data_IF_811790983340
#
_entry.id   IF_811790983340
#
_cell.length_a   1.000
_cell.length_b   1.000
_cell.length_c   1.000
_cell.angle_alpha   90.00
_cell.angle_beta   90.00
_cell.angle_gamma   90.00
#
_symmetry.space_group_name_H-M   'P 1'
#
loop_
_entity.id
_entity.type
_entity.pdbx_description
1 polymer ?
#
# COMPACT_ATOMS: atom_id res chain seq x y z
N UNK A 1 2.50 15.70 1.53
CA UNK A 1 3.19 14.45 1.81
C UNK A 1 2.21 13.81 2.99
N UNK A 2 1.68 12.62 2.98
CA UNK A 2 0.30 12.17 3.27
C UNK A 2 1.60 10.82 4.31
N UNK A 3 1.90 10.66 5.15
CA UNK A 3 1.84 9.43 6.22
C UNK A 3 1.73 9.33 7.53
N UNK A 4 1.11 7.72 7.62
CA UNK A 4 0.19 7.60 8.94
C UNK A 4 0.60 5.48 8.91
N UNK A 5 0.27 5.13 9.71
CA UNK A 5 0.30 3.76 9.72
C UNK A 5 -1.15 3.16 8.93
N UNK A 6 -1.12 1.75 8.23
CA UNK A 6 -2.18 0.92 7.54
C UNK A 6 -1.88 -0.49 8.25
N UNK A 7 -2.49 -1.16 7.39
CA UNK A 7 -2.46 -2.21 6.98
C UNK A 7 -2.23 -2.17 5.45
N UNK A 8 -1.81 -3.54 5.18
CA UNK A 8 -1.45 -4.08 3.96
C UNK A 8 -2.20 -5.32 3.80
N UNK A 9 -3.14 -5.33 3.11
CA UNK A 9 -4.18 -6.24 2.74
C UNK A 9 -3.64 -7.29 1.38
N UNK A 10 -2.85 -8.27 1.72
CA UNK A 10 -2.12 -8.94 0.29
C UNK A 10 -3.14 -9.75 -0.55
N UNK A 11 -3.40 -10.45 -1.41
CA UNK A 11 -4.26 -11.23 -2.09
C UNK A 11 -4.51 -12.35 -1.28
N UNK A 12 -3.88 -13.07 -0.63
CA UNK A 12 -4.17 -14.85 0.32
C UNK A 12 -5.13 -14.03 1.61
N UNK A 13 -5.17 -12.54 1.33
CA UNK A 13 -6.28 -11.57 2.54
C UNK A 13 -5.47 -11.61 4.47
N UNK A 14 -4.30 -12.17 4.07
CA UNK A 14 -3.13 -12.10 5.13
C UNK A 14 -3.23 -10.18 5.12
N UNK A 15 -2.82 -9.58 6.59
CA UNK A 15 -2.93 -8.30 6.30
C UNK A 15 -2.06 -8.43 7.37
N UNK A 16 -0.94 -7.14 6.70
CA UNK A 16 0.63 -6.84 7.63
C UNK A 16 0.53 -5.54 7.96
N UNK A 17 1.45 -4.98 9.23
CA UNK A 17 1.20 -3.65 9.76
C UNK A 17 1.85 -3.05 9.04
N UNK A 18 1.97 -1.84 8.47
CA UNK A 18 2.84 -1.06 7.61
C UNK A 18 2.71 0.45 8.04
N UNK A 19 3.94 0.93 7.82
CA UNK A 19 3.92 2.32 7.75
C UNK A 19 4.17 3.07 6.20
N UNK A 20 3.28 4.39 6.20
CA UNK A 20 3.28 4.90 4.26
C UNK A 20 3.83 6.20 4.64
N UNK A 21 4.27 6.53 3.11
CA UNK A 21 4.81 7.51 3.43
C UNK A 21 4.91 8.50 1.35
N UNK A 22 3.65 9.09 1.22
CA UNK A 22 3.04 9.33 0.31
C UNK A 22 3.66 10.51 -0.42
N UNK A 23 4.44 10.49 -1.41
CA UNK A 23 4.91 12.00 -1.47
C UNK A 23 4.03 12.76 -2.40
N UNK A 24 3.26 12.35 -3.36
CA UNK A 24 2.31 13.04 -4.06
C UNK A 24 0.92 12.91 -3.62
N UNK A 25 0.13 13.98 -3.81
CA UNK A 25 -1.72 14.15 -3.53
C UNK A 25 -1.81 14.64 -4.77
N UNK A 26 -1.35 14.67 -5.49
CA UNK A 26 -2.59 14.91 -7.17
C UNK A 26 -3.43 14.57 -7.50
N UNK A 27 -4.53 14.65 -7.15
CA UNK A 27 -5.78 14.29 -7.72
C UNK A 27 -5.77 12.73 -6.54
N UNK A 28 -6.21 11.46 -7.30
CA UNK A 28 -6.66 10.60 -6.56
C UNK A 28 -5.16 9.72 -6.60
N UNK A 29 -4.27 9.91 -6.88
CA UNK A 29 -2.90 9.38 -7.35
C UNK A 29 -2.28 9.18 -5.93
N UNK A 30 -1.31 8.02 -5.85
CA UNK A 30 -0.67 8.37 -4.30
C UNK A 30 0.20 7.45 -4.73
N UNK A 31 1.37 7.85 -4.62
CA UNK A 31 2.52 7.33 -5.02
C UNK A 31 4.27 7.39 -4.07
N UNK A 32 4.71 6.52 -3.39
CA UNK A 32 5.23 6.90 -2.81
C UNK A 32 6.38 5.21 -1.69
N UNK A 33 6.38 5.58 -0.57
CA UNK A 33 6.96 4.16 0.49
C UNK A 33 5.97 3.54 1.27
N UNK A 34 5.75 2.09 1.18
CA UNK A 34 5.46 1.45 2.29
C UNK A 34 6.64 1.04 2.97
N UNK A 35 7.03 0.57 4.42
CA UNK A 35 7.47 -0.04 5.43
C UNK A 35 6.83 -0.71 6.27
N UNK A 36 6.74 -1.88 5.73
CA UNK A 36 6.42 -3.21 6.65
C UNK A 36 7.92 -4.40 6.40
N UNK A 37 7.88 -5.24 7.26
CA UNK A 37 7.96 -6.84 7.14
C UNK A 37 7.60 -7.54 5.98
N UNK A 38 8.55 -7.73 5.08
CA UNK A 38 8.43 -8.82 3.84
C UNK A 38 8.87 -9.93 4.17
N UNK A 39 9.86 -10.10 5.25
CA UNK A 39 10.40 -11.28 5.18
C UNK A 39 9.84 -12.44 5.21
N UNK A 40 8.56 -12.68 5.62
CA UNK A 40 8.01 -14.30 5.51
C UNK A 40 6.47 -13.97 4.06
N UNK A 41 6.70 -12.97 3.35
CA UNK A 41 5.69 -12.49 2.40
C UNK A 41 6.51 -13.25 1.18
N UNK A 42 5.48 -14.33 0.19
CA UNK A 42 6.02 -14.39 -1.45
C UNK A 42 6.49 -13.38 -1.94
N UNK A 43 6.99 -13.16 -2.67
CA UNK A 43 7.30 -12.32 -3.20
C UNK A 43 6.34 -12.16 -4.92
N UNK A 44 5.71 -13.23 -4.94
CA UNK A 44 4.84 -13.36 -6.17
C UNK A 44 3.46 -12.50 -5.39
N UNK A 45 3.28 -12.40 -4.55
CA UNK A 45 1.77 -11.87 -3.68
C UNK A 45 2.15 -10.10 -4.18
N UNK A 46 3.31 -9.86 -3.99
CA UNK A 46 4.22 -8.59 -4.21
C UNK A 46 3.41 -8.19 -5.91
N UNK A 47 3.32 -9.17 -6.77
CA UNK A 47 3.51 -8.81 -8.22
C UNK A 47 1.86 -8.52 -8.97
N UNK A 48 1.24 -7.97 -7.88
CA UNK A 48 -0.39 -8.44 -7.79
C UNK A 48 -0.70 -6.85 -7.32
N UNK A 49 -1.91 -6.33 -7.36
CA UNK A 49 -2.92 -5.01 -6.50
C UNK A 49 -2.64 -6.01 -5.42
N UNK A 50 -2.07 -4.24 -4.75
CA UNK A 50 -2.26 -4.80 -3.03
C UNK A 50 -3.38 -3.76 -2.84
N UNK A 51 -3.59 -4.03 -1.87
CA UNK A 51 -5.05 -2.70 -0.62
C UNK A 51 -3.99 -2.16 0.25
N UNK A 52 -3.83 -0.78 0.68
CA UNK A 52 -3.53 -0.56 1.97
C UNK A 52 -5.08 0.41 2.60
N UNK A 53 -5.24 -0.34 3.72
CA UNK A 53 -6.14 0.56 4.71
C UNK A 53 -5.70 1.33 5.53
N UNK A 54 -5.63 2.68 5.56
CA UNK A 54 -4.79 3.81 6.09
C UNK A 54 -5.64 3.34 7.72
N UNK A 55 -4.91 4.00 8.65
CA UNK A 55 -5.59 4.53 10.11
C UNK A 55 -6.82 5.23 10.27
N UNK A 56 -6.60 6.42 9.10
CA UNK A 56 -8.28 7.24 8.35
C UNK A 56 -8.91 6.72 8.21
N UNK A 57 -9.16 5.40 7.87
CA UNK A 57 -10.31 4.37 6.97
C UNK A 57 -10.20 4.44 5.51
N UNK A 58 -8.98 5.44 4.95
CA UNK A 58 -8.91 5.40 3.47
C UNK A 58 -8.37 4.09 2.71
N UNK A 59 -8.81 4.07 1.92
CA UNK A 59 -8.03 2.77 0.96
C UNK A 59 -7.62 3.10 0.26
N UNK A 60 -6.51 2.50 -0.29
CA UNK A 60 -5.66 2.77 -1.44
C UNK A 60 -5.42 1.54 -1.98
N UNK A 61 -5.65 1.41 -3.42
CA UNK A 61 -5.51 0.09 -4.23
C UNK A 61 -3.32 0.56 -4.56
N UNK A 62 -3.04 -0.27 -4.66
CA UNK A 62 -1.76 0.03 -4.89
C UNK A 62 -0.98 -0.84 -5.86
N UNK A 63 0.04 -0.81 -6.73
CA UNK A 63 1.22 -1.85 -7.10
C UNK A 63 2.43 -1.42 -6.96
N UNK A 64 3.23 -2.33 -6.26
CA UNK A 64 4.45 -2.12 -5.97
C UNK A 64 5.31 -2.07 -7.58
N UNK A 65 6.39 -1.23 -7.37
CA UNK A 65 7.03 -0.63 -8.56
C UNK A 65 8.52 -1.04 -8.54
N UNK A 66 8.90 -0.95 -7.17
CA UNK A 66 10.39 -1.54 -6.98
C UNK A 66 9.92 -2.01 -5.18
N UNK A 67 10.90 -3.56 -5.17
CA UNK A 67 10.34 -3.88 -4.10
C UNK A 67 12.26 -4.27 -2.97
N UNK A 68 12.11 -3.82 -2.09
CA UNK A 68 14.01 -3.75 -1.02
C UNK A 68 13.36 -4.36 0.36
N UNK A 69 14.43 -4.86 0.76
CA UNK A 69 14.28 -5.19 2.44
C UNK A 69 13.73 -4.41 3.13
N UNK A 70 13.81 -3.03 2.85
CA UNK A 70 13.63 -2.14 4.00
C UNK A 70 12.65 -1.33 3.75
N UNK A 71 11.98 -1.17 2.49
CA UNK A 71 10.93 -0.75 1.71
C UNK A 71 10.53 -1.37 0.75
N UNK A 72 9.17 -0.69 0.46
CA UNK A 72 8.39 -1.14 -0.99
C UNK A 72 7.93 0.48 -1.54
N UNK A 73 8.61 0.42 -2.65
CA UNK A 73 8.38 1.86 -3.92
C UNK A 73 6.84 1.30 -4.32
N UNK A 74 5.91 2.28 -4.32
CA UNK A 74 4.58 1.62 -4.63
C UNK A 74 3.89 3.05 -5.37
N UNK A 75 3.09 2.60 -6.43
CA UNK A 75 2.07 3.82 -6.96
C UNK A 75 0.96 2.95 -6.72
N UNK A 76 -0.48 4.22 -7.11
CA UNK A 76 -1.36 3.44 -6.58
C UNK A 76 -2.49 4.46 -6.78
N UNK A 77 -4.00 4.73 -6.03
CA UNK A 77 -4.91 5.29 -6.23
C UNK A 77 -5.67 5.16 -5.10
N UNK A 78 -6.47 6.42 -4.70
CA UNK A 78 -7.40 6.14 -3.79
C UNK A 78 -8.79 5.38 -4.13
N UNK A 79 -8.87 4.18 -3.23
CA UNK A 79 -10.03 3.06 -3.77
C UNK A 79 -11.53 4.62 -3.31
N UNK A 80 -12.60 4.65 -4.63
CA UNK A 80 -13.75 4.84 -4.41
C UNK A 80 -13.93 4.08 -3.74
N UNK A 81 -15.20 4.93 -2.93
CA UNK A 81 -15.96 3.83 -2.12
C UNK A 81 -17.03 3.39 -3.30
N UNK A 82 -16.66 2.15 -3.61
CA UNK A 82 -17.80 1.11 -4.30
C UNK A 82 -18.87 1.73 -4.17
N UNK A 83 -19.62 2.49 -5.19
CA UNK A 83 -20.86 2.92 -5.33
C UNK A 83 -21.52 1.26 -5.03
N UNK A 84 -21.99 0.94 -4.21
CA UNK A 84 -23.26 0.32 -4.13
C UNK A 84 -24.83 0.23 -4.65
#
# INVERSE_FOLDING_TARGET
>A
MHTGKGMLVLRDGQTLPLSYQFSSDYDDIRAGYLFCDISDVDPAELGYSLRITCEDGIQIDVAVIHSSDRYLAVTGRVASPEAA
#
